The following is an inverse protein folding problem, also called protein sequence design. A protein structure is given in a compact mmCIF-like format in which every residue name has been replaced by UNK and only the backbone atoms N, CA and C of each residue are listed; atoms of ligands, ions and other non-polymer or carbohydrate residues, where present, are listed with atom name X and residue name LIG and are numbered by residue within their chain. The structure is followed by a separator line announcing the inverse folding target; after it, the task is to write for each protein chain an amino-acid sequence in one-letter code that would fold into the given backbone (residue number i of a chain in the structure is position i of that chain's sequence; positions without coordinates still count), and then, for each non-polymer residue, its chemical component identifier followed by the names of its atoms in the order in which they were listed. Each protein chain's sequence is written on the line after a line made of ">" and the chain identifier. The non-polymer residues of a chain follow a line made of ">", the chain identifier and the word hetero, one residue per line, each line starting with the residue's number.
data_IF_289984935187
#
_entry.id   IF_289984935187
#
_cell.length_a   1.000
_cell.length_b   1.000
_cell.length_c   1.000
_cell.angle_alpha   90.00
_cell.angle_beta   90.00
_cell.angle_gamma   90.00
#
_symmetry.space_group_name_H-M   'P 1'
#
loop_
_entity.id
_entity.type
_entity.pdbx_description
1 polymer ?
#
# COMPACT_ATOMS: atom_id res chain seq x y z
N UNK A 1 -13.01 -1.09 -9.65
CA UNK A 1 -13.68 -1.12 -8.72
C UNK A 1 -13.19 -2.73 -7.90
N UNK A 2 -12.99 -3.19 -6.42
CA UNK A 2 -12.81 -4.53 -5.79
C UNK A 2 -14.47 -4.27 -4.98
N UNK A 3 -14.99 -4.65 -4.75
CA UNK A 3 -15.83 -5.60 -3.80
C UNK A 3 -15.58 -6.84 -3.12
N UNK A 4 -15.83 -7.07 -1.91
CA UNK A 4 -15.84 -7.74 -0.71
C UNK A 4 -17.09 -8.26 -0.04
N UNK A 5 -17.72 -9.40 0.00
CA UNK A 5 -18.80 -9.44 0.30
C UNK A 5 -18.75 -10.38 1.44
N UNK A 6 -19.43 -10.38 2.63
CA UNK A 6 -19.14 -11.61 3.62
C UNK A 6 -20.28 -11.61 4.47
N UNK A 7 -20.93 -12.93 4.47
CA UNK A 7 -22.00 -13.58 4.98
C UNK A 7 -22.25 -15.14 5.31
N UNK A 8 -23.43 -14.71 6.30
CA UNK A 8 -23.06 -16.57 6.36
C UNK A 8 -24.10 -17.34 5.50
N UNK A 9 -24.26 -16.47 4.31
CA UNK A 9 -25.11 -17.57 3.43
C UNK A 9 -23.64 -18.44 2.26
N UNK A 10 -24.62 -19.33 1.50
CA UNK A 10 -23.49 -19.98 0.74
C UNK A 10 -22.99 -19.02 -0.55
N UNK A 11 -21.84 -19.37 -0.97
CA UNK A 11 -21.15 -18.45 -2.00
C UNK A 11 -22.10 -18.41 -3.06
N UNK A 12 -23.23 -19.41 -3.37
CA UNK A 12 -24.01 -19.10 -4.52
C UNK A 12 -24.78 -18.17 -4.57
N UNK A 13 -25.43 -17.84 -3.42
CA UNK A 13 -26.50 -17.03 -2.94
C UNK A 13 -25.90 -15.47 -2.78
N UNK A 14 -24.34 -15.09 -2.08
CA UNK A 14 -23.25 -14.31 -2.18
C UNK A 14 -22.93 -13.77 -3.84
N UNK A 15 -22.91 -14.56 -4.41
CA UNK A 15 -22.38 -14.36 -5.68
C UNK A 15 -23.71 -13.68 -6.48
N UNK A 16 -24.75 -14.83 -6.32
CA UNK A 16 -26.29 -14.07 -6.85
C UNK A 16 -26.45 -12.52 -6.34
N UNK A 17 -26.44 -11.72 -5.12
CA UNK A 17 -26.96 -11.02 -5.07
C UNK A 17 -25.49 -9.99 -5.40
N UNK A 18 -24.49 -10.27 -5.56
CA UNK A 18 -23.08 -9.75 -6.10
C UNK A 18 -23.53 -9.02 -7.54
N UNK A 19 -24.08 -9.82 -8.51
CA UNK A 19 -24.28 -10.02 -9.91
C UNK A 19 -25.49 -9.23 -9.73
N UNK A 20 -26.49 -9.13 -8.62
CA UNK A 20 -27.94 -8.50 -8.63
C UNK A 20 -27.87 -6.83 -8.55
N UNK A 21 -26.71 -6.79 -7.37
CA UNK A 21 -27.21 -5.63 -6.72
C UNK A 21 -25.87 -4.30 -7.41
N UNK A 22 -24.59 -5.06 -8.47
CA UNK A 22 -23.64 -4.40 -8.35
C UNK A 22 -23.61 -4.54 -10.25
N UNK A 23 -23.65 -5.19 -10.46
CA UNK A 23 -23.74 -5.07 -12.14
C UNK A 23 -24.16 -3.70 -13.21
N UNK A 24 -24.85 -3.28 -12.68
CA UNK A 24 -24.98 -1.80 -13.32
C UNK A 24 -23.87 -0.94 -13.17
N UNK A 25 -23.15 -0.66 -12.11
CA UNK A 25 -22.26 0.01 -11.98
C UNK A 25 -21.15 -0.06 -13.04
N UNK A 26 -21.20 1.41 -13.67
CA UNK A 26 -20.32 1.25 -15.07
C UNK A 26 -18.89 1.71 -14.88
N UNK A 27 -17.97 1.11 -15.66
CA UNK A 27 -16.47 0.90 -15.96
C UNK A 27 -16.06 2.54 -16.07
N UNK A 28 -15.24 3.16 -14.89
CA UNK A 28 -14.75 4.68 -15.24
C UNK A 28 -14.21 4.61 -15.81
N UNK A 29 -14.39 6.33 -16.54
CA UNK A 29 -13.76 6.62 -17.81
C UNK A 29 -11.98 6.42 -17.93
N UNK A 30 -11.22 6.68 -16.45
CA UNK A 30 -10.18 6.39 -16.59
C UNK A 30 -9.66 5.22 -15.72
N UNK A 31 -8.85 4.78 -17.35
CA UNK A 31 -7.59 3.69 -17.03
C UNK A 31 -7.01 3.30 -15.85
N UNK A 32 -6.40 2.55 -15.22
CA UNK A 32 -5.73 2.56 -14.10
C UNK A 32 -4.32 3.62 -13.79
N UNK A 33 -4.22 4.73 -13.35
CA UNK A 33 -3.06 5.35 -13.68
C UNK A 33 -2.14 5.01 -12.96
N UNK A 34 -1.32 5.10 -14.63
CA UNK A 34 0.31 4.17 -14.10
C UNK A 34 1.19 5.19 -13.56
N UNK A 35 2.03 4.84 -12.16
CA UNK A 35 3.19 5.90 -11.45
C UNK A 35 4.18 5.96 -12.55
N UNK A 36 4.77 6.16 -13.41
CA UNK A 36 6.00 6.62 -14.15
C UNK A 36 7.28 7.40 -13.99
N UNK A 37 7.03 7.59 -12.31
CA UNK A 37 7.86 8.78 -11.72
C UNK A 37 9.54 7.64 -12.03
N UNK A 38 9.74 8.19 -13.12
CA UNK A 38 11.52 8.16 -13.24
C UNK A 38 11.89 9.02 -11.87
N UNK A 39 12.39 8.83 -10.92
CA UNK A 39 13.51 8.97 -9.77
C UNK A 39 13.05 8.72 -8.60
N UNK A 40 13.52 8.90 -7.37
CA UNK A 40 13.37 9.24 -6.09
C UNK A 40 11.96 10.35 -6.01
N UNK A 41 11.07 10.31 -5.38
CA UNK A 41 10.29 11.13 -4.80
C UNK A 41 10.91 12.46 -4.03
N UNK A 42 11.32 12.29 -3.16
CA UNK A 42 12.54 12.71 -2.56
C UNK A 42 14.13 13.27 -2.52
N UNK A 43 14.88 13.94 -2.52
CA UNK A 43 16.13 14.18 -2.45
C UNK A 43 16.65 13.38 -1.78
N UNK A 44 17.98 12.81 -1.74
CA UNK A 44 18.64 12.07 -0.51
C UNK A 44 19.60 12.73 0.00
N UNK A 45 19.85 12.80 1.26
CA UNK A 45 21.17 13.29 2.11
C UNK A 45 20.36 15.02 2.59
N UNK A 46 19.12 14.91 2.37
CA UNK A 46 18.44 16.27 3.76
C UNK A 46 18.18 15.64 4.88
N UNK A 47 18.76 16.58 6.00
CA UNK A 47 18.79 16.40 7.22
C UNK A 47 17.52 17.40 7.79
N UNK A 48 16.69 16.94 8.23
CA UNK A 48 15.58 17.97 8.82
C UNK A 48 15.26 17.71 10.31
N UNK A 49 15.61 18.99 11.04
CA UNK A 49 15.24 18.82 12.46
C UNK A 49 14.38 19.98 13.02
N UNK A 50 13.24 19.05 14.04
CA UNK A 50 12.13 19.63 13.96
C UNK A 50 11.89 19.40 15.64
N UNK A 51 10.97 20.66 16.08
CA UNK A 51 10.69 21.01 17.63
C UNK A 51 9.89 19.93 17.87
N UNK A 52 10.07 19.01 18.92
CA UNK A 52 9.33 18.25 19.75
C UNK A 52 7.99 19.06 20.74
N UNK A 53 6.82 18.96 20.33
CA UNK A 53 5.75 19.15 21.37
C UNK A 53 5.79 18.68 22.09
N UNK A 54 5.84 17.52 22.51
CA UNK A 54 6.20 16.16 23.68
C UNK A 54 7.84 16.61 23.84
N UNK A 55 7.82 15.93 25.28
CA UNK A 55 8.88 15.27 25.48
C UNK A 55 9.59 14.29 24.94
N UNK A 56 9.84 14.01 23.70
CA UNK A 56 10.67 12.64 22.88
C UNK A 56 11.80 13.16 22.30
N UNK A 57 12.42 12.38 22.04
CA UNK A 57 14.03 12.19 21.17
C UNK A 57 13.82 11.27 19.96
N UNK A 58 13.37 11.56 18.81
CA UNK A 58 13.35 10.77 17.65
C UNK A 58 14.34 10.90 16.71
N UNK A 59 15.34 9.69 16.01
CA UNK A 59 15.76 9.81 15.45
C UNK A 59 14.99 9.41 13.90
N UNK A 60 15.05 9.39 12.94
CA UNK A 60 13.95 8.53 11.55
C UNK A 60 15.03 9.04 10.47
N UNK A 61 15.59 7.72 10.13
CA UNK A 61 16.16 7.78 8.86
C UNK A 61 15.03 6.74 7.87
N UNK A 62 15.37 7.14 6.77
CA UNK A 62 14.32 6.91 5.43
C UNK A 62 15.12 6.92 4.25
N UNK A 63 14.61 5.82 3.64
CA UNK A 63 15.56 5.77 2.27
C UNK A 63 14.22 5.60 1.52
N UNK A 64 14.50 6.10 0.02
CA UNK A 64 13.26 6.04 -1.35
C UNK A 64 14.10 4.55 -1.85
N UNK A 65 12.63 3.46 -1.63
CA UNK A 65 12.41 2.47 -2.77
C UNK A 65 12.00 2.53 -4.06
N UNK A 66 12.00 1.55 -4.66
CA UNK A 66 11.45 1.43 -6.01
C UNK A 66 9.85 0.73 -5.23
N UNK A 67 8.81 0.56 -6.42
CA UNK A 67 7.69 0.15 -5.93
C UNK A 67 8.20 -1.45 -5.90
N UNK A 68 8.08 -2.39 -4.40
CA UNK A 68 8.12 -3.75 -4.22
C UNK A 68 6.91 -4.67 -4.54
N UNK A 69 5.78 -4.04 -4.89
CA UNK A 69 4.84 -5.03 -5.03
C UNK A 69 4.90 -5.84 -5.95
N UNK A 70 6.00 -6.43 -7.41
CA UNK A 70 6.21 -7.02 -7.99
C UNK A 70 6.81 -7.96 -7.80
N UNK A 71 7.76 -7.91 -6.59
CA UNK A 71 8.51 -9.23 -5.69
C UNK A 71 7.77 -9.11 -3.87
N UNK A 72 6.67 -9.40 -4.03
CA UNK A 72 5.83 -9.48 -2.99
C UNK A 72 5.67 -10.79 -2.59
N UNK A 73 5.86 -11.80 -2.82
CA UNK A 73 6.35 -13.39 -2.47
C UNK A 73 7.55 -13.40 -1.97
N UNK A 74 8.59 -12.62 -2.44
CA UNK A 74 9.81 -12.54 -1.53
C UNK A 74 10.02 -11.65 -1.09
N UNK A 75 9.22 -10.52 -0.24
CA UNK A 75 9.26 -9.50 0.82
C UNK A 75 10.62 -9.41 0.82
N UNK A 76 11.19 -8.56 0.00
CA UNK A 76 12.91 -8.23 0.51
C UNK A 76 12.72 -6.92 1.53
N UNK A 77 11.93 -6.27 1.60
CA UNK A 77 11.46 -4.96 2.26
C UNK A 77 11.15 -5.71 3.70
N UNK A 78 10.51 -7.18 3.68
CA UNK A 78 9.98 -7.53 5.13
C UNK A 78 11.43 -8.08 6.21
N UNK A 79 12.55 -8.67 5.12
CA UNK A 79 13.71 -8.90 5.28
C UNK A 79 14.80 -8.52 5.84
N UNK A 80 14.61 -7.13 4.95
CA UNK A 80 15.70 -5.98 5.23
C UNK A 80 15.60 -5.48 7.02
N UNK A 81 13.95 -5.23 7.12
CA UNK A 81 13.29 -4.73 8.44
C UNK A 81 13.47 -5.42 9.54
N UNK A 82 13.37 -6.77 9.31
CA UNK A 82 13.73 -7.78 10.33
C UNK A 82 15.35 -8.06 10.11
N UNK A 83 16.16 -7.69 9.82
CA UNK A 83 17.70 -8.25 9.56
C UNK A 83 18.07 -6.60 10.93
N UNK A 84 17.48 -5.57 10.15
CA UNK A 84 17.71 -4.52 11.18
C UNK A 84 16.98 -4.24 12.54
N UNK A 85 16.28 -5.09 12.45
CA UNK A 85 15.39 -4.17 13.63
C UNK A 85 15.78 -5.80 14.98
N UNK A 86 16.80 -6.15 14.54
CA UNK A 86 17.03 -7.91 15.34
C UNK A 86 18.04 -7.33 16.45
N UNK A 87 17.46 -7.58 17.57
CA UNK A 87 17.67 -7.35 18.85
C UNK A 87 18.44 -8.92 19.65
#
# INVERSE_FOLDING_TARGET
>A
MKLVVIGGESLDVLQHWVVELFSDVRQGSQGKPEFKVEGPVWRAGKLYRLEAVKDVHILELRWALPCLLQAYLQKPEDYLAHLLGHE
#
